data_IF_531960089590
#
_entry.id   IF_531960089590
#
_cell.length_a   1.000
_cell.length_b   1.000
_cell.length_c   1.000
_cell.angle_alpha   90.00
_cell.angle_beta   90.00
_cell.angle_gamma   90.00
#
_symmetry.space_group_name_H-M   'P 1'
#
loop_
_entity.id
_entity.type
_entity.pdbx_description
1 polymer ?
#
# COMPACT_ATOMS: atom_id res chain seq x y z
N UNK A 1 -36.95 -43.30 -38.96
CA UNK A 1 -37.88 -42.12 -38.08
C UNK A 1 -36.12 -41.16 -37.80
N UNK A 2 -36.20 -40.01 -38.49
CA UNK A 2 -36.98 -38.54 -38.80
C UNK A 2 -37.29 -38.02 -37.63
N UNK A 3 -37.09 -36.77 -37.90
CA UNK A 3 -36.78 -35.44 -37.46
C UNK A 3 -35.66 -34.46 -36.51
N UNK A 4 -35.77 -33.58 -37.00
CA UNK A 4 -35.30 -32.42 -36.46
C UNK A 4 -34.61 -32.08 -35.17
N UNK A 5 -33.51 -30.79 -35.16
CA UNK A 5 -33.37 -29.93 -34.34
C UNK A 5 -32.94 -29.28 -35.04
N UNK A 6 -32.66 -28.29 -35.65
CA UNK A 6 -31.87 -26.96 -35.77
C UNK A 6 -31.80 -26.25 -34.07
N UNK A 7 -31.00 -25.84 -33.66
CA UNK A 7 -30.75 -25.02 -32.63
C UNK A 7 -29.28 -24.59 -33.16
N UNK A 8 -28.46 -22.84 -33.38
CA UNK A 8 -29.96 -21.60 -32.93
C UNK A 8 -28.49 -21.32 -32.41
N UNK A 9 -28.80 -20.19 -32.70
CA UNK A 9 -27.37 -18.93 -32.75
C UNK A 9 -27.62 -18.17 -31.36
N UNK A 10 -26.28 -18.55 -30.57
CA UNK A 10 -26.36 -17.54 -28.88
C UNK A 10 -24.59 -17.77 -28.97
N UNK A 11 -23.73 -17.17 -29.22
CA UNK A 11 -23.14 -16.55 -28.50
C UNK A 11 -23.18 -15.84 -27.77
N UNK A 12 -22.87 -16.42 -26.15
CA UNK A 12 -22.94 -15.18 -25.08
C UNK A 12 -22.01 -13.56 -25.81
N UNK A 13 -23.28 -12.68 -25.82
CA UNK A 13 -22.33 -11.77 -26.43
C UNK A 13 -21.93 -11.11 -24.32
N UNK A 14 -20.98 -11.76 -23.95
CA UNK A 14 -20.76 -11.36 -22.72
C UNK A 14 -20.48 -9.70 -22.79
N UNK A 15 -21.63 -8.61 -22.09
CA UNK A 15 -21.08 -7.48 -21.65
C UNK A 15 -19.96 -6.87 -22.05
N UNK A 16 -19.87 -5.96 -23.12
CA UNK A 16 -18.74 -5.16 -23.25
C UNK A 16 -19.10 -4.19 -23.24
N UNK A 17 -19.68 -3.72 -21.73
CA UNK A 17 -19.71 -2.55 -21.46
C UNK A 17 -19.34 -2.19 -20.33
N UNK A 18 -18.92 -3.22 -19.34
CA UNK A 18 -17.87 -2.86 -18.17
C UNK A 18 -16.67 -2.91 -18.05
N UNK A 19 -16.09 -2.88 -19.09
CA UNK A 19 -14.46 -2.76 -18.87
C UNK A 19 -13.81 -1.40 -19.19
N UNK A 20 -14.29 0.18 -19.80
CA UNK A 20 -14.33 1.59 -20.47
C UNK A 20 -14.29 2.57 -19.51
N UNK A 21 -14.04 2.42 -18.03
CA UNK A 21 -13.95 3.27 -17.11
C UNK A 21 -12.65 3.63 -16.32
N UNK A 22 -12.17 2.61 -16.48
CA UNK A 22 -10.78 3.11 -15.62
C UNK A 22 -9.53 2.83 -16.45
N UNK A 23 -9.92 2.36 -18.02
CA UNK A 23 -8.59 2.30 -18.74
C UNK A 23 -8.02 3.66 -19.41
N UNK A 24 -8.80 4.85 -19.39
CA UNK A 24 -8.75 6.07 -20.01
C UNK A 24 -8.02 6.66 -19.07
N UNK A 25 -7.70 6.80 -17.85
CA UNK A 25 -7.06 7.57 -16.63
C UNK A 25 -5.30 7.54 -17.57
N UNK A 26 -4.80 8.81 -17.75
CA UNK A 26 -3.20 8.89 -18.01
C UNK A 26 -2.61 7.73 -16.89
N UNK A 27 -3.23 7.42 -15.93
CA UNK A 27 -2.22 6.59 -14.62
C UNK A 27 -2.92 5.53 -14.76
N UNK A 28 -3.31 4.90 -15.68
CA UNK A 28 -4.55 3.42 -15.63
C UNK A 28 -3.15 2.60 -16.34
N UNK A 29 -3.15 2.05 -15.19
CA UNK A 29 -1.79 0.60 -15.50
C UNK A 29 -0.65 0.85 -14.49
N UNK A 30 -0.32 2.28 -13.96
CA UNK A 30 0.95 2.80 -13.28
C UNK A 30 0.99 2.00 -11.83
N UNK A 31 -0.50 2.27 -11.27
CA UNK A 31 -0.30 1.58 -9.97
C UNK A 31 -0.25 0.09 -9.93
N UNK A 32 0.18 -0.34 -8.83
CA UNK A 32 0.69 -1.62 -8.55
C UNK A 32 0.09 -2.29 -6.92
N UNK A 33 0.87 -3.18 -6.36
CA UNK A 33 0.40 -3.43 -5.36
C UNK A 33 -0.02 -2.88 -4.01
N UNK A 34 -0.26 -2.73 -2.81
CA UNK A 34 0.20 -2.25 -1.61
C UNK A 34 1.06 -3.31 -0.98
N UNK A 35 2.38 -2.27 -1.12
CA UNK A 35 3.69 -2.63 -0.51
C UNK A 35 3.50 -3.26 1.12
N UNK A 36 3.15 -1.62 1.36
CA UNK A 36 2.92 -1.97 3.36
C UNK A 36 1.13 -0.75 3.81
N UNK A 37 1.35 -1.63 4.82
CA UNK A 37 0.70 -0.43 5.97
C UNK A 37 1.60 0.26 7.16
N UNK A 38 2.18 1.29 7.19
CA UNK A 38 3.16 1.85 8.19
C UNK A 38 2.22 1.88 9.22
N UNK A 39 2.62 1.73 10.78
CA UNK A 39 1.50 1.85 11.73
C UNK A 39 2.14 2.34 12.83
N UNK A 40 2.12 3.89 12.78
CA UNK A 40 3.50 4.24 14.27
C UNK A 40 2.91 3.55 15.63
N UNK A 41 3.89 2.37 16.50
CA UNK A 41 3.25 2.63 18.03
C UNK A 41 4.44 3.22 18.60
N UNK A 42 3.66 3.47 19.93
CA UNK A 42 4.65 4.28 20.82
C UNK A 42 5.39 2.50 21.69
N UNK A 43 5.49 1.67 21.57
CA UNK A 43 6.57 0.81 22.20
C UNK A 43 6.58 -0.05 21.16
N UNK A 44 7.78 -0.10 20.34
CA UNK A 44 8.31 -1.25 19.44
C UNK A 44 8.09 -2.79 20.03
N UNK A 45 8.47 -2.98 21.30
CA UNK A 45 8.51 -4.62 21.61
C UNK A 45 7.54 -5.08 21.82
N UNK A 46 6.65 -4.15 22.47
CA UNK A 46 4.95 -4.57 22.95
C UNK A 46 4.00 -4.70 21.46
N UNK A 47 4.63 -3.93 20.76
CA UNK A 47 3.74 -4.16 19.55
C UNK A 47 4.10 -5.42 18.49
N UNK A 48 5.61 -5.53 18.30
CA UNK A 48 6.05 -7.00 18.00
C UNK A 48 5.54 -8.33 18.43
N UNK A 49 5.72 -8.16 19.74
CA UNK A 49 5.36 -9.63 20.96
C UNK A 49 3.88 -9.49 20.37
N UNK A 50 2.70 -8.64 20.23
CA UNK A 50 1.27 -8.87 19.71
C UNK A 50 1.30 -9.40 18.85
N UNK A 51 1.63 -8.97 17.43
CA UNK A 51 2.18 -9.51 16.23
C UNK A 51 2.55 -11.23 16.19
N UNK A 52 3.90 -11.59 17.17
CA UNK A 52 4.16 -12.79 16.99
C UNK A 52 3.22 -13.49 17.84
N UNK A 53 2.59 -13.22 19.03
CA UNK A 53 1.70 -14.20 19.51
C UNK A 53 0.07 -14.27 18.89
N UNK A 54 -0.14 -13.07 17.76
CA UNK A 54 -0.92 -13.38 16.80
C UNK A 54 -0.42 -15.15 15.77
N UNK A 55 1.07 -15.14 15.60
CA UNK A 55 1.29 -16.32 14.57
C UNK A 55 2.03 -15.84 13.53
N UNK A 56 2.28 -14.01 13.36
CA UNK A 56 2.86 -13.53 12.36
C UNK A 56 4.33 -14.06 12.41
N UNK A 57 4.86 -13.89 11.27
CA UNK A 57 6.31 -13.77 11.20
C UNK A 57 6.59 -12.66 11.59
N UNK A 58 7.50 -12.27 12.38
CA UNK A 58 8.04 -10.59 12.85
C UNK A 58 9.49 -10.54 12.79
N UNK A 59 10.15 -9.42 11.90
CA UNK A 59 11.58 -9.14 12.20
C UNK A 59 11.98 -8.58 13.46
N UNK A 60 13.24 -8.35 13.59
CA UNK A 60 13.68 -7.95 14.33
C UNK A 60 13.92 -6.55 14.19
N UNK A 61 14.26 -5.29 15.04
CA UNK A 61 13.97 -4.08 14.58
C UNK A 61 15.21 -3.29 14.16
N UNK A 62 14.72 -2.64 12.88
CA UNK A 62 15.91 -2.20 12.31
C UNK A 62 15.83 -0.30 12.18
N UNK A 63 17.35 -0.44 12.42
CA UNK A 63 17.26 1.49 12.54
C UNK A 63 17.34 1.96 11.00
N UNK A 64 16.61 2.70 10.63
CA UNK A 64 16.33 3.31 9.45
C UNK A 64 16.73 4.97 9.98
N UNK A 65 17.95 5.03 9.88
CA UNK A 65 18.92 6.29 10.69
C UNK A 65 18.63 7.44 9.83
N UNK A 66 18.36 7.53 8.23
CA UNK A 66 18.17 8.29 7.21
C UNK A 66 16.82 9.33 7.22
N UNK A 67 15.79 8.09 7.78
CA UNK A 67 14.10 8.12 8.00
C UNK A 67 14.16 8.50 9.35
N UNK A 68 14.68 8.59 10.28
CA UNK A 68 14.64 8.91 12.14
C UNK A 68 13.73 7.79 12.44
N UNK A 69 13.44 6.59 12.24
CA UNK A 69 12.55 5.21 12.68
C UNK A 69 13.56 4.38 13.19
N UNK A 70 13.08 3.57 13.74
CA UNK A 70 13.40 2.34 13.91
C UNK A 70 11.84 1.73 13.34
N UNK A 71 12.36 0.39 12.33
CA UNK A 71 11.19 -0.34 11.63
C UNK A 71 11.17 -2.23 12.29
N UNK A 72 10.10 -2.05 12.01
CA UNK A 72 9.84 -3.95 12.45
C UNK A 72 8.98 -4.22 11.33
N UNK A 73 8.98 -5.35 10.71
CA UNK A 73 7.87 -6.11 9.41
C UNK A 73 7.42 -6.90 10.01
N UNK A 74 6.20 -6.95 9.60
CA UNK A 74 5.35 -8.05 10.55
C UNK A 74 4.77 -9.24 8.56
N UNK A 75 5.05 -9.99 8.08
CA UNK A 75 4.84 -10.14 7.16
C UNK A 75 3.36 -10.99 7.06
N UNK A 76 2.76 -10.85 6.34
CA UNK A 76 1.57 -11.36 5.64
C UNK A 76 1.70 -11.87 4.31
N UNK A 77 0.44 -12.48 3.98
CA UNK A 77 0.53 -13.54 3.11
C UNK A 77 0.60 -12.38 1.67
N UNK A 78 -0.19 -10.93 1.63
CA UNK A 78 -0.36 -10.89 0.35
C UNK A 78 0.54 -8.89 0.80
N UNK A 79 0.34 -8.88 1.75
CA UNK A 79 1.43 -7.33 1.69
C UNK A 79 2.59 -7.67 3.25
N UNK A 80 2.47 -6.19 3.80
CA UNK A 80 3.49 -6.22 5.13
C UNK A 80 2.94 -5.02 6.10
N UNK A 81 2.88 -5.22 7.35
CA UNK A 81 2.84 -4.02 8.09
C UNK A 81 4.10 -3.75 8.38
N UNK A 82 4.64 -2.36 8.57
CA UNK A 82 6.07 -1.47 8.77
C UNK A 82 5.46 -1.13 10.40
N UNK A 83 5.93 -2.03 11.60
CA UNK A 83 5.65 -1.33 12.74
C UNK A 83 6.78 0.18 13.09
N UNK A 84 6.04 0.98 13.08
CA UNK A 84 7.33 2.36 13.27
C UNK A 84 7.63 2.84 14.30
N UNK A 85 8.89 3.11 14.96
CA UNK A 85 8.81 3.95 15.97
C UNK A 85 10.19 4.76 16.14
N UNK A 86 9.93 6.08 16.34
CA UNK A 86 11.07 7.19 16.72
C UNK A 86 12.49 6.47 16.76
N UNK A 87 13.12 7.20 15.94
CA UNK A 87 14.47 6.82 16.21
C UNK A 87 15.43 8.44 16.31
N UNK A 88 16.09 8.42 17.27
CA UNK A 88 16.48 10.33 17.61
C UNK A 88 15.38 11.33 18.02
N UNK A 89 16.06 12.15 18.32
CA UNK A 89 15.18 13.53 18.49
C UNK A 89 14.32 14.05 17.93
N UNK A 90 14.62 14.00 16.09
CA UNK A 90 13.98 14.71 15.27
C UNK A 90 13.45 13.95 14.42
N UNK A 91 12.59 13.27 14.69
CA UNK A 91 12.21 11.58 14.45
C UNK A 91 10.62 12.22 13.22
N UNK A 92 10.33 12.08 12.24
CA UNK A 92 9.41 12.78 11.42
C UNK A 92 8.16 12.31 12.11
N UNK A 93 7.71 11.30 12.78
CA UNK A 93 6.38 10.33 13.11
C UNK A 93 6.36 10.99 14.76
N UNK A 94 7.17 11.97 15.37
CA UNK A 94 7.25 12.16 16.74
C UNK A 94 5.89 12.62 16.93
N UNK A 95 5.83 13.59 16.29
CA UNK A 95 4.43 14.97 16.08
C UNK A 95 3.61 14.12 15.82
N UNK A 96 3.33 12.77 14.93
CA UNK A 96 2.05 11.86 15.20
C UNK A 96 1.58 11.06 16.55
N UNK A 97 2.74 11.05 17.19
CA UNK A 97 2.63 10.06 18.32
C UNK A 97 2.38 10.84 19.72
N UNK A 98 2.70 12.11 19.30
CA UNK A 98 2.16 12.98 20.16
C UNK A 98 1.15 13.50 20.63
N UNK A 99 0.11 12.95 19.00
CA UNK A 99 -1.42 13.47 19.48
C UNK A 99 -2.01 12.23 19.41
N UNK A 100 -1.43 11.40 19.00
CA UNK A 100 -1.98 10.12 19.37
C UNK A 100 -0.87 9.22 19.87
N UNK A 101 -1.59 9.23 21.08
CA UNK A 101 -0.72 8.27 22.50
C UNK A 101 -0.79 6.55 22.25
N UNK A 102 -1.48 6.39 22.02
CA UNK A 102 -1.93 4.93 21.55
C UNK A 102 -1.37 4.06 20.37
N UNK A 103 -0.61 5.13 19.35
CA UNK A 103 0.13 4.90 18.04
C UNK A 103 -1.11 4.62 17.04
N UNK A 104 -1.12 4.05 15.75
CA UNK A 104 -2.20 4.35 14.86
C UNK A 104 -1.70 4.20 13.40
N UNK A 105 -2.43 4.16 12.11
CA UNK A 105 -2.12 3.73 10.78
C UNK A 105 -1.82 4.97 10.51
N UNK A 106 -0.43 5.50 10.09
CA UNK A 106 0.42 6.11 9.93
C UNK A 106 0.37 6.56 8.12
N UNK A 107 0.60 5.49 7.55
CA UNK A 107 0.69 5.96 5.81
C UNK A 107 0.03 4.36 5.22
N UNK A 108 0.02 4.50 3.79
CA UNK A 108 0.01 3.65 3.17
C UNK A 108 1.60 3.58 2.13
N UNK A 109 1.43 2.71 1.47
CA UNK A 109 2.29 2.41 0.48
C UNK A 109 1.83 1.52 -0.74
N UNK A 110 1.74 2.12 -1.95
CA UNK A 110 1.53 1.39 -3.51
C UNK A 110 2.68 1.55 -3.92
N UNK A 111 2.60 0.37 -4.52
CA UNK A 111 3.74 0.72 -5.92
C UNK A 111 3.90 1.24 -6.86
N UNK A 112 4.92 1.47 -7.45
CA UNK A 112 3.97 2.08 -9.02
C UNK A 112 5.30 1.49 -10.22
N UNK A 113 5.04 0.95 -11.31
CA UNK A 113 5.86 0.76 -12.37
C UNK A 113 6.55 1.46 -12.63
N UNK A 114 6.61 3.12 -12.51
CA UNK A 114 8.25 3.84 -12.94
C UNK A 114 7.54 5.17 -12.04
N UNK A 115 8.33 5.38 -11.10
CA UNK A 115 8.40 6.23 -10.43
C UNK A 115 8.00 7.96 -11.07
N UNK A 116 9.50 7.73 -12.05
CA UNK A 116 9.16 9.25 -12.72
C UNK A 116 8.06 9.32 -13.61
N UNK A 117 7.63 8.44 -14.59
CA UNK A 117 6.17 8.35 -14.96
C UNK A 117 5.14 9.28 -14.32
N UNK A 118 4.57 8.48 -12.73
CA UNK A 118 4.08 8.61 -11.71
C UNK A 118 3.88 9.94 -11.29
N UNK A 119 5.52 10.51 -11.01
CA UNK A 119 5.46 11.94 -10.80
C UNK A 119 5.59 12.81 -12.01
N UNK A 120 5.47 12.72 -12.88
CA UNK A 120 5.39 13.65 -14.09
C UNK A 120 4.15 13.53 -14.31
N UNK A 121 3.03 12.84 -13.91
CA UNK A 121 1.77 13.06 -14.21
C UNK A 121 1.22 13.43 -13.00
N UNK A 122 1.22 13.36 -11.96
CA UNK A 122 0.62 13.67 -10.36
C UNK A 122 0.61 15.31 -10.23
N UNK A 123 1.83 15.76 -10.61
CA UNK A 123 2.47 17.14 -11.27
C UNK A 123 1.67 17.74 -12.50
N UNK A 124 1.60 17.37 -13.64
CA UNK A 124 0.77 17.57 -14.67
C UNK A 124 -1.12 17.50 -14.28
N UNK A 125 -1.54 16.80 -13.49
CA UNK A 125 -2.56 16.57 -13.17
C UNK A 125 -3.11 17.51 -11.91
N UNK A 126 -1.97 18.63 -11.59
CA UNK A 126 -2.24 19.35 -10.42
C UNK A 126 -2.31 18.98 -8.89
N UNK A 127 -2.26 17.51 -8.79
CA UNK A 127 -2.16 16.98 -7.44
C UNK A 127 -1.18 17.09 -6.19
N UNK A 128 -1.13 17.87 -4.98
CA UNK A 128 -0.50 18.12 -4.76
C UNK A 128 0.56 17.23 -3.84
N UNK A 129 1.31 16.79 -3.67
CA UNK A 129 2.63 16.19 -3.24
C UNK A 129 3.10 16.95 -1.80
N UNK A 130 3.57 16.00 -0.64
CA UNK A 130 3.87 16.50 0.04
C UNK A 130 5.88 16.56 0.43
N UNK A 131 6.68 15.88 -1.20
CA UNK A 131 7.98 16.61 -1.01
C UNK A 131 7.77 17.00 -2.89
N UNK A 132 8.68 17.68 -3.30
CA UNK A 132 9.18 17.45 -5.14
C UNK A 132 9.53 16.35 -5.50
N UNK A 133 10.38 15.03 -5.14
CA UNK A 133 10.95 14.37 -5.22
C UNK A 133 10.77 13.22 -4.31
N UNK A 134 10.41 12.28 -4.66
CA UNK A 134 10.86 10.38 -3.94
C UNK A 134 11.79 10.32 -3.13
N UNK A 135 11.56 9.82 -1.82
CA UNK A 135 12.51 10.00 -0.81
C UNK A 135 12.97 8.15 -0.42
#
# INVERSE_FOLDING_TARGET
MNSLKVLGLARPIYNSVALRAFASHPLAGLLGKLNHVAIAVPDLKKASAFYKNLGAKVSEAVPQKEHGVYTVFVELPNSKLELLHPLGDKSPIQGFLDKNKGGGMHHICIEVSNIAKAMQAVKANGIRTLGEKPK
#
